data_IF_087084826935
#
_entry.id   IF_087084826935
#
_cell.length_a   1.000
_cell.length_b   1.000
_cell.length_c   1.000
_cell.angle_alpha   90.00
_cell.angle_beta   90.00
_cell.angle_gamma   90.00
#
_symmetry.space_group_name_H-M   'P 1'
#
loop_
_entity.id
_entity.type
_entity.pdbx_description
1 polymer ?
#
# COMPACT_ATOMS: atom_id res chain seq x y z
N UNK A 1 -37.26 53.37 38.68
CA UNK A 1 -35.91 52.91 38.85
C UNK A 1 -35.82 51.26 38.01
N UNK A 2 -36.87 50.84 37.52
CA UNK A 2 -36.80 49.53 36.52
C UNK A 2 -36.48 49.48 35.37
N UNK A 3 -35.73 50.39 34.18
CA UNK A 3 -35.61 50.33 33.08
C UNK A 3 -33.96 50.50 33.00
N UNK A 4 -33.16 50.95 34.18
CA UNK A 4 -31.72 50.10 34.06
C UNK A 4 -31.41 49.18 34.97
N UNK A 5 -32.19 48.30 35.46
CA UNK A 5 -32.01 46.80 35.87
C UNK A 5 -32.19 45.80 34.96
N UNK A 6 -33.31 46.29 33.83
CA UNK A 6 -33.04 45.54 32.68
C UNK A 6 -32.39 45.78 31.21
N UNK A 7 -32.07 46.18 31.38
CA UNK A 7 -30.65 46.86 30.04
C UNK A 7 -29.20 46.12 30.54
N UNK A 8 -29.39 46.35 31.77
CA UNK A 8 -27.53 45.53 32.70
C UNK A 8 -28.35 44.17 32.58
N UNK A 9 -29.50 43.26 33.14
CA UNK A 9 -29.80 42.36 32.61
C UNK A 9 -29.27 41.62 31.27
N UNK A 10 -29.65 42.17 30.28
CA UNK A 10 -29.46 42.13 28.49
C UNK A 10 -28.35 42.05 28.50
N UNK A 11 -27.94 42.95 28.79
CA UNK A 11 -26.32 42.82 28.66
C UNK A 11 -25.23 42.07 29.12
N UNK A 12 -25.63 41.53 30.52
CA UNK A 12 -25.12 40.17 30.99
C UNK A 12 -25.60 38.95 30.16
N UNK A 13 -26.68 39.21 30.16
CA UNK A 13 -27.18 37.84 29.28
C UNK A 13 -26.31 37.73 27.61
N UNK A 14 -25.96 38.75 26.88
CA UNK A 14 -25.64 38.85 25.74
C UNK A 14 -24.26 38.36 25.84
N UNK A 15 -23.61 39.22 26.88
CA UNK A 15 -22.10 38.29 27.26
C UNK A 15 -21.91 37.06 27.71
N UNK A 16 -22.62 36.33 28.50
CA UNK A 16 -23.12 35.14 28.51
C UNK A 16 -22.96 34.44 27.38
N UNK A 17 -24.13 34.45 26.64
CA UNK A 17 -24.29 33.81 25.34
C UNK A 17 -22.86 34.02 24.58
N UNK A 18 -22.22 34.89 24.50
CA UNK A 18 -21.03 35.24 23.29
C UNK A 18 -20.17 34.81 24.34
N UNK A 19 -19.88 34.40 25.40
CA UNK A 19 -18.64 33.45 26.16
C UNK A 19 -19.31 32.15 26.06
N UNK A 20 -20.12 31.82 26.07
CA UNK A 20 -20.79 30.24 26.28
C UNK A 20 -20.44 30.01 24.31
N UNK A 21 -20.81 30.85 23.97
CA UNK A 21 -20.41 30.86 22.43
C UNK A 21 -18.91 30.57 21.61
N UNK A 22 -18.15 31.55 22.38
CA UNK A 22 -16.87 31.43 21.96
C UNK A 22 -15.87 30.25 22.84
N UNK A 23 -16.67 29.56 23.74
CA UNK A 23 -15.51 28.32 23.84
C UNK A 23 -16.21 27.27 23.54
N UNK A 24 -17.61 27.49 22.98
CA UNK A 24 -17.95 25.99 22.06
C UNK A 24 -17.03 26.00 20.93
N UNK A 25 -17.21 27.44 20.22
CA UNK A 25 -16.31 27.21 18.90
C UNK A 25 -14.52 27.20 19.30
N UNK A 26 -14.19 27.57 20.44
CA UNK A 26 -12.48 26.73 20.63
C UNK A 26 -13.01 25.53 20.56
N UNK A 27 -13.43 24.48 21.67
CA UNK A 27 -13.42 23.09 21.63
C UNK A 27 -13.72 22.69 20.59
N UNK A 28 -14.50 23.31 19.56
CA UNK A 28 -14.76 22.80 18.00
C UNK A 28 -13.68 22.41 17.44
N UNK A 29 -12.85 23.67 17.31
CA UNK A 29 -11.91 23.78 16.50
C UNK A 29 -10.60 23.03 16.99
N UNK A 30 -10.99 22.35 18.14
CA UNK A 30 -9.67 21.63 19.16
C UNK A 30 -10.06 20.40 18.46
N UNK A 31 -11.12 19.95 18.80
CA UNK A 31 -11.77 18.53 18.17
C UNK A 31 -11.16 18.31 16.90
N UNK A 32 -11.68 19.02 15.80
CA UNK A 32 -11.36 18.66 14.63
C UNK A 32 -9.48 19.43 14.07
N UNK A 33 -8.71 19.82 15.15
CA UNK A 33 -7.28 19.74 14.76
C UNK A 33 -6.73 18.31 15.30
N UNK A 34 -7.80 17.87 16.47
CA UNK A 34 -6.93 16.44 16.85
C UNK A 34 -7.39 15.03 15.57
N UNK A 35 -8.63 15.60 14.99
CA UNK A 35 -9.25 14.50 14.19
C UNK A 35 -8.18 14.64 12.70
N UNK A 36 -7.89 15.80 12.46
CA UNK A 36 -6.92 16.19 11.08
C UNK A 36 -5.54 15.36 11.65
N UNK A 37 -5.27 15.31 12.87
CA UNK A 37 -3.79 15.01 13.39
C UNK A 37 -3.60 13.46 13.28
N UNK A 38 -4.55 12.85 14.15
CA UNK A 38 -4.96 11.11 13.97
C UNK A 38 -5.14 10.74 12.21
N UNK A 39 -6.13 11.32 11.73
CA UNK A 39 -6.13 10.98 10.41
C UNK A 39 -4.58 11.29 9.41
N UNK A 40 -4.24 12.17 9.41
CA UNK A 40 -2.89 12.29 9.20
C UNK A 40 -1.67 10.83 9.57
N UNK A 41 -1.61 11.03 11.04
CA UNK A 41 -1.22 10.10 11.67
C UNK A 41 -1.12 8.56 11.23
N UNK A 42 -2.28 8.15 10.93
CA UNK A 42 -2.81 6.96 10.39
C UNK A 42 -2.52 6.49 9.31
N UNK A 43 -2.65 7.57 8.59
CA UNK A 43 -2.15 7.83 7.11
C UNK A 43 -1.23 7.81 6.34
N UNK A 44 -0.06 8.10 7.61
CA UNK A 44 1.46 7.80 7.36
C UNK A 44 1.88 6.66 7.58
N UNK A 45 1.17 5.75 8.76
CA UNK A 45 1.01 4.40 9.54
C UNK A 45 1.19 3.32 8.29
N UNK A 46 -0.62 3.45 7.20
CA UNK A 46 -0.85 2.94 6.10
C UNK A 46 0.12 2.70 5.26
N UNK A 47 0.59 4.02 4.81
CA UNK A 47 1.79 4.33 3.88
C UNK A 47 2.65 3.73 4.07
N UNK A 48 3.65 3.44 5.42
CA UNK A 48 4.61 2.82 5.58
C UNK A 48 4.27 1.15 5.85
N UNK A 49 3.08 1.05 6.32
CA UNK A 49 2.96 -0.38 5.94
C UNK A 49 2.84 -1.00 4.82
N UNK A 50 2.14 -0.60 3.70
CA UNK A 50 1.83 -0.32 2.51
C UNK A 50 3.54 -0.78 1.56
N UNK A 51 4.54 0.42 1.86
CA UNK A 51 5.72 0.39 1.55
C UNK A 51 6.84 -1.35 1.86
N UNK A 52 6.36 -1.65 3.51
CA UNK A 52 6.99 -2.81 3.82
C UNK A 52 6.36 -3.78 3.18
N UNK A 53 5.16 -3.91 3.09
CA UNK A 53 4.53 -5.50 2.76
C UNK A 53 5.06 -5.60 1.10
N UNK A 54 5.11 -4.20 0.60
CA UNK A 54 5.32 -4.25 -1.08
C UNK A 54 6.96 -4.51 -1.26
N UNK A 55 8.20 -4.16 -0.16
CA UNK A 55 9.19 -4.59 -0.07
C UNK A 55 9.20 -6.00 0.40
N UNK A 56 8.61 -6.36 1.14
CA UNK A 56 8.61 -8.18 1.54
C UNK A 56 8.15 -8.74 0.05
N UNK A 57 7.30 -8.48 -0.81
CA UNK A 57 6.62 -9.38 -1.90
C UNK A 57 7.77 -9.15 -2.89
N UNK A 58 8.68 -8.22 -3.08
CA UNK A 58 9.34 -8.04 -3.85
C UNK A 58 10.80 -8.74 -3.38
N UNK A 59 11.03 -8.67 -2.25
CA UNK A 59 11.92 -10.00 -1.70
C UNK A 59 12.01 -11.16 -1.94
N UNK A 60 10.94 -11.77 -1.84
CA UNK A 60 10.48 -13.11 -1.79
C UNK A 60 10.12 -13.32 -3.32
N UNK A 61 9.39 -12.85 -4.54
CA UNK A 61 9.82 -12.90 -5.69
C UNK A 61 11.57 -12.88 -6.06
N UNK A 62 12.34 -11.88 -5.64
CA UNK A 62 13.92 -12.15 -6.70
C UNK A 62 14.35 -13.49 -5.73
N UNK A 63 13.88 -13.83 -4.62
CA UNK A 63 14.53 -14.79 -4.19
C UNK A 63 14.51 -16.29 -4.84
N UNK A 64 12.80 -16.42 -4.80
CA UNK A 64 12.21 -17.32 -5.80
C UNK A 64 12.86 -17.67 -7.40
N UNK A 65 12.94 -16.21 -7.33
CA UNK A 65 13.63 -15.62 -9.05
C UNK A 65 14.88 -16.66 -9.29
N UNK A 66 15.68 -16.54 -8.30
CA UNK A 66 17.48 -16.71 -8.32
C UNK A 66 16.78 -18.51 -7.77
N UNK A 67 16.26 -18.74 -7.03
CA UNK A 67 16.36 -19.92 -6.60
C UNK A 67 16.02 -20.89 -7.91
N UNK A 68 14.98 -20.61 -8.57
CA UNK A 68 14.88 -21.44 -10.53
C UNK A 68 16.04 -21.06 -11.00
N UNK A 69 16.84 -19.73 -11.05
CA UNK A 69 17.86 -20.18 -11.87
C UNK A 69 18.80 -20.60 -11.23
N UNK A 70 19.03 -20.97 -9.90
CA UNK A 70 20.01 -21.91 -9.27
C UNK A 70 19.97 -23.50 -9.88
N UNK A 71 18.34 -23.75 -9.97
CA UNK A 71 17.61 -24.88 -10.19
C UNK A 71 18.23 -25.54 -11.72
N UNK A 72 17.69 -24.23 -12.36
CA UNK A 72 17.93 -24.39 -14.14
C UNK A 72 19.47 -24.90 -14.33
N UNK A 73 20.40 -23.95 -13.71
CA UNK A 73 21.67 -24.43 -13.81
C UNK A 73 22.20 -25.63 -13.49
N UNK A 74 21.93 -25.90 -12.03
CA UNK A 74 22.30 -27.19 -12.06
C UNK A 74 21.83 -28.56 -12.57
N UNK A 75 20.48 -28.37 -12.98
CA UNK A 75 19.90 -29.32 -14.34
C UNK A 75 20.65 -29.36 -15.63
N UNK A 76 21.28 -28.02 -16.26
CA UNK A 76 21.91 -27.91 -17.17
C UNK A 76 23.53 -28.57 -16.93
N UNK A 77 24.07 -28.32 -15.85
CA UNK A 77 25.31 -28.65 -15.57
C UNK A 77 25.42 -30.77 -15.56
N UNK A 78 24.22 -30.59 -14.74
CA UNK A 78 23.74 -32.13 -15.01
C UNK A 78 24.28 -32.87 -16.17
N UNK A 79 23.08 -32.48 -17.25
CA UNK A 79 23.46 -33.06 -18.62
C UNK A 79 24.45 -32.86 -19.27
N UNK A 80 25.14 -31.34 -18.98
CA UNK A 80 26.58 -31.39 -18.96
C UNK A 80 27.52 -32.32 -18.97
N UNK A 81 27.60 -33.03 -17.77
CA UNK A 81 28.48 -33.79 -17.15
C UNK A 81 28.18 -35.08 -17.43
N UNK A 82 26.86 -35.73 -18.20
CA UNK A 82 27.03 -36.49 -19.30
C UNK A 82 27.36 -36.44 -20.49
N UNK A 83 28.19 -35.33 -21.34
CA UNK A 83 28.31 -35.54 -22.04
C UNK A 83 30.09 -36.26 -22.49
N UNK A 84 30.01 -36.60 -23.73
CA UNK A 84 31.19 -37.69 -23.47
C UNK A 84 32.16 -37.08 -24.67
N UNK A 85 33.75 -37.05 -24.61
CA UNK A 85 34.23 -36.47 -25.34
C UNK A 85 34.29 -37.85 -26.70
N UNK A 86 34.20 -36.94 -27.87
CA UNK A 86 34.50 -38.12 -29.03
C UNK A 86 32.70 -38.85 -29.91
N UNK A 87 32.32 -38.91 -28.54
CA UNK A 87 30.51 -39.18 -28.88
C UNK A 87 29.71 -38.09 -29.52
N UNK A 88 29.80 -38.20 -31.16
CA UNK A 88 29.27 -37.20 -31.64
C UNK A 88 27.26 -37.13 -31.81
N UNK A 89 26.84 -38.51 -31.34
CA UNK A 89 25.62 -38.58 -31.66
C UNK A 89 25.29 -38.41 -30.11
N UNK A 90 25.60 -38.93 -29.36
CA UNK A 90 24.58 -39.05 -28.06
C UNK A 90 25.22 -37.28 -27.36
N UNK A 91 26.08 -36.69 -27.54
CA UNK A 91 25.65 -35.00 -27.40
C UNK A 91 25.16 -34.40 -28.35
N UNK A 92 24.63 -34.55 -29.27
CA UNK A 92 23.84 -34.09 -29.83
C UNK A 92 22.34 -34.04 -29.36
N UNK A 93 22.00 -35.21 -29.09
CA UNK A 93 20.94 -35.08 -28.39
C UNK A 93 20.95 -34.51 -27.01
N UNK A 94 22.02 -34.29 -26.16
CA UNK A 94 21.94 -33.97 -25.28
C UNK A 94 21.88 -32.21 -25.13
N UNK A 95 22.70 -31.77 -26.41
CA UNK A 95 22.70 -30.68 -27.03
C UNK A 95 20.89 -29.76 -26.86
N UNK A 96 20.62 -30.87 -27.84
CA UNK A 96 19.22 -30.70 -28.04
C UNK A 96 18.35 -30.01 -26.50
N UNK A 97 18.31 -31.22 -25.62
CA UNK A 97 17.60 -31.17 -24.75
C UNK A 97 17.81 -30.07 -23.70
N UNK A 98 19.53 -29.85 -23.32
CA UNK A 98 19.82 -28.68 -23.20
C UNK A 98 19.17 -27.03 -23.97
N UNK A 99 19.27 -27.39 -24.91
CA UNK A 99 18.35 -26.02 -25.41
C UNK A 99 17.40 -26.28 -25.59
N UNK A 100 16.51 -27.05 -25.23
CA UNK A 100 14.77 -27.05 -25.25
C UNK A 100 14.91 -26.79 -23.66
N UNK A 101 15.31 -27.24 -22.90
CA UNK A 101 15.20 -26.66 -21.24
C UNK A 101 15.37 -25.41 -21.15
N UNK A 102 16.42 -24.84 -21.90
CA UNK A 102 16.87 -23.39 -21.57
C UNK A 102 15.48 -22.54 -22.24
N UNK A 103 15.34 -23.19 -23.69
CA UNK A 103 13.90 -22.14 -23.97
C UNK A 103 12.76 -22.06 -23.54
N UNK A 104 12.61 -23.20 -22.65
CA UNK A 104 11.50 -23.50 -21.90
C UNK A 104 11.60 -23.19 -20.50
N UNK A 105 12.86 -23.16 -19.94
CA UNK A 105 13.13 -21.69 -18.57
C UNK A 105 12.84 -20.47 -18.77
N UNK A 106 13.39 -19.74 -19.80
CA UNK A 106 12.99 -18.43 -20.59
C UNK A 106 11.89 -17.86 -20.81
N UNK A 107 10.54 -19.19 -21.36
CA UNK A 107 9.33 -18.73 -20.96
C UNK A 107 8.57 -19.09 -19.76
N UNK A 108 9.32 -19.61 -18.82
CA UNK A 108 8.64 -19.53 -17.64
C UNK A 108 9.18 -18.62 -16.89
N UNK A 109 10.11 -17.65 -16.82
CA UNK A 109 10.89 -16.55 -16.34
C UNK A 109 9.91 -15.82 -16.80
N UNK A 110 9.54 -15.52 -17.82
CA UNK A 110 8.47 -14.42 -18.15
C UNK A 110 7.29 -14.37 -18.02
N UNK A 111 6.84 -16.07 -17.83
CA UNK A 111 5.18 -16.05 -17.51
C UNK A 111 5.74 -15.60 -15.57
N UNK A 112 6.63 -15.99 -15.69
CA UNK A 112 6.38 -15.55 -13.77
C UNK A 112 6.74 -14.16 -13.22
N UNK A 113 7.34 -13.54 -14.46
CA UNK A 113 7.40 -12.26 -14.17
C UNK A 113 6.36 -11.43 -14.37
N UNK A 114 5.72 -12.08 -15.27
CA UNK A 114 4.12 -11.36 -16.40
C UNK A 114 2.76 -11.52 -14.65
N UNK A 115 3.33 -12.88 -14.26
CA UNK A 115 2.43 -13.16 -13.23
C UNK A 115 2.20 -12.41 -11.57
N UNK A 116 3.84 -11.91 -11.34
CA UNK A 116 3.79 -11.56 -10.50
C UNK A 116 3.39 -9.93 -10.63
N UNK A 117 3.67 -9.31 -11.66
CA UNK A 117 3.47 -7.70 -12.19
C UNK A 117 1.89 -8.06 -12.21
N UNK A 118 1.23 -8.60 -12.79
CA UNK A 118 -0.34 -8.60 -13.40
C UNK A 118 -1.18 -9.05 -11.73
N UNK A 119 -1.13 -10.17 -10.96
CA UNK A 119 -1.87 -10.64 -10.20
C UNK A 119 -1.22 -10.45 -8.97
N UNK A 120 -0.18 -10.10 -8.66
CA UNK A 120 0.75 -9.96 -7.26
C UNK A 120 0.78 -8.52 -6.82
N UNK A 121 1.22 -7.62 -7.60
CA UNK A 121 1.52 -6.40 -7.63
C UNK A 121 0.77 -5.37 -7.82
N UNK A 122 -0.53 -6.00 -8.99
CA UNK A 122 -1.63 -5.03 -9.08
C UNK A 122 -2.69 -5.07 -8.37
N UNK A 123 -2.76 -6.57 -7.64
CA UNK A 123 -4.07 -6.05 -6.49
C UNK A 123 -3.58 -5.72 -5.58
N UNK A 124 -2.45 -5.84 -5.21
CA UNK A 124 -1.55 -4.81 -3.59
C UNK A 124 -2.13 -3.74 -3.95
N UNK A 125 -1.54 -3.10 -5.05
CA UNK A 125 -1.82 -1.41 -5.22
C UNK A 125 -3.21 -1.10 -5.58
N UNK A 126 -4.37 -2.23 -5.92
CA UNK A 126 -5.59 -1.64 -6.44
C UNK A 126 -6.31 -2.20 -4.62
N UNK A 127 -5.93 -2.83 -3.36
CA UNK A 127 -6.34 -2.88 -1.66
C UNK A 127 -5.73 -1.67 -1.60
N UNK A 128 -4.65 -1.34 -1.56
CA UNK A 128 -3.76 0.41 -1.16
C UNK A 128 -4.64 1.55 -1.67
N UNK A 129 -5.11 1.62 -2.77
CA UNK A 129 -5.55 2.53 -3.75
C UNK A 129 -7.10 2.69 -2.91
N UNK A 130 -7.74 1.48 -2.74
CA UNK A 130 -8.89 1.31 -2.13
C UNK A 130 -9.55 1.81 -0.68
N UNK A 131 -8.59 0.89 0.15
CA UNK A 131 -8.26 1.43 1.67
C UNK A 131 -8.22 3.30 1.47
N UNK A 132 -7.40 3.16 0.91
CA UNK A 132 -6.97 5.28 0.73
C UNK A 132 -8.26 6.22 0.29
N UNK A 133 -8.77 5.61 -0.85
CA UNK A 133 -10.61 6.19 -1.17
C UNK A 133 -11.57 6.08 0.04
N UNK A 134 -11.60 4.95 0.30
CA UNK A 134 -12.51 4.91 1.54
C UNK A 134 -12.01 5.75 2.94
N UNK A 135 -10.80 5.85 3.28
CA UNK A 135 -10.42 6.57 4.36
C UNK A 135 -10.62 7.73 3.80
N UNK A 136 -10.35 8.38 2.57
CA UNK A 136 -10.87 10.03 1.76
C UNK A 136 -12.08 10.42 2.39
N UNK A 137 -12.86 9.59 2.24
CA UNK A 137 -14.73 9.21 2.00
C UNK A 137 -14.86 9.90 3.31
N UNK A 138 -14.20 8.85 4.39
CA UNK A 138 -14.79 8.91 5.84
C UNK A 138 -14.56 10.09 6.53
N UNK A 139 -13.27 10.99 6.12
CA UNK A 139 -12.89 12.15 6.25
C UNK A 139 -14.16 13.18 5.95
N UNK A 140 -14.33 12.71 4.55
CA UNK A 140 -14.75 13.75 3.59
C UNK A 140 -16.48 14.14 4.62
N UNK A 141 -17.00 12.99 4.97
CA UNK A 141 -18.60 12.96 5.32
C UNK A 141 -18.40 13.22 7.23
N UNK A 142 -17.33 13.13 7.90
CA UNK A 142 -17.31 13.43 8.96
C UNK A 142 -17.35 15.16 9.21
N UNK A 143 -16.30 15.50 7.71
CA UNK A 143 -16.15 17.11 7.78
C UNK A 143 -17.72 17.69 7.05
N UNK A 144 -18.29 16.91 6.46
CA UNK A 144 -19.92 17.35 5.95
C UNK A 144 -21.17 17.25 7.43
N UNK A 145 -20.38 16.71 8.53
CA UNK A 145 -21.80 16.27 9.64
C UNK A 145 -21.15 17.35 10.48
N UNK A 146 -19.96 17.82 10.46
CA UNK A 146 -19.71 19.18 10.90
C UNK A 146 -20.88 20.40 10.84
N UNK A 147 -21.46 20.86 11.73
CA UNK A 147 -22.65 22.16 11.64
C UNK A 147 -21.47 23.41 10.67
N UNK A 148 -22.53 23.89 9.63
CA UNK A 148 -22.00 24.74 8.32
C UNK A 148 -22.70 26.10 9.77
N UNK A 149 -21.65 26.79 10.10
CA UNK A 149 -21.37 27.91 10.19
C UNK A 149 -22.11 29.25 9.21
#
# INVERSE_FOLDING_TARGET
>A
MYLNSLKIVRALTLSMAIMVGGQAYAEEAGQVKAEMEEFSAESSKLRTEHIQKMREIHVRHINELYDKKIAHNDEINSLMMKMVPGDKEANKSLREQIKSKREAFRESEKSFRKDFQKNVLKEQNKEFRGSMKERHQNMKEKKHKAPKN
#
